data_IF_109850874082
#
_entry.id   IF_109850874082
#
_cell.length_a   1.000
_cell.length_b   1.000
_cell.length_c   1.000
_cell.angle_alpha   90.00
_cell.angle_beta   90.00
_cell.angle_gamma   90.00
#
_symmetry.space_group_name_H-M   'P 1'
#
loop_
_entity.id
_entity.type
_entity.pdbx_description
1 polymer ?
#
# COMPACT_ATOMS: atom_id res chain seq x y z
N UNK A 1 -43.90 -20.54 -4.60
CA UNK A 1 -42.86 -19.29 -4.53
C UNK A 1 -41.69 -19.45 -5.01
N UNK A 2 -41.71 -19.71 -6.75
CA UNK A 2 -40.11 -19.75 -7.24
C UNK A 2 -39.26 -18.71 -7.07
N UNK A 3 -39.81 -17.47 -7.36
CA UNK A 3 -39.40 -15.99 -7.60
C UNK A 3 -38.32 -15.90 -6.64
N UNK A 4 -38.76 -15.84 -5.07
CA UNK A 4 -37.77 -15.29 -3.65
C UNK A 4 -36.49 -16.01 -3.95
N UNK A 5 -36.79 -17.70 -4.21
CA UNK A 5 -35.04 -18.74 -3.99
C UNK A 5 -34.18 -17.97 -5.64
N UNK A 6 -34.52 -17.74 -6.41
CA UNK A 6 -33.72 -16.95 -7.52
C UNK A 6 -33.05 -15.71 -7.05
N UNK A 7 -33.42 -14.87 -6.22
CA UNK A 7 -32.94 -13.42 -5.93
C UNK A 7 -31.72 -13.62 -4.95
N UNK A 8 -32.74 -15.10 -3.60
CA UNK A 8 -31.09 -15.33 -2.75
C UNK A 8 -30.17 -15.58 -3.06
N UNK A 9 -29.82 -16.92 -4.48
CA UNK A 9 -28.84 -17.33 -5.30
C UNK A 9 -28.33 -16.40 -6.07
N UNK A 10 -28.46 -15.04 -6.11
CA UNK A 10 -27.70 -14.35 -6.75
C UNK A 10 -26.52 -13.99 -6.31
N UNK A 11 -26.63 -13.62 -5.09
CA UNK A 11 -25.76 -12.90 -4.10
C UNK A 11 -24.73 -13.46 -3.87
N UNK A 12 -24.80 -14.65 -3.94
CA UNK A 12 -23.16 -15.19 -3.34
C UNK A 12 -21.94 -15.77 -4.43
N UNK A 13 -21.22 -14.47 -4.66
CA UNK A 13 -20.03 -15.00 -5.57
C UNK A 13 -18.97 -14.56 -4.72
N UNK A 14 -18.18 -14.89 -3.89
CA UNK A 14 -17.28 -14.10 -2.71
C UNK A 14 -16.50 -13.04 -3.79
N UNK A 15 -16.51 -11.43 -3.34
CA UNK A 15 -15.60 -10.76 -3.84
C UNK A 15 -14.18 -10.94 -3.55
N UNK A 16 -13.36 -11.07 -4.85
CA UNK A 16 -11.88 -11.29 -4.75
C UNK A 16 -11.15 -9.55 -4.74
N UNK A 17 -10.97 -9.29 -3.82
CA UNK A 17 -9.80 -7.61 -3.98
C UNK A 17 -8.52 -7.83 -3.83
N UNK A 18 -7.39 -7.78 -4.80
CA UNK A 18 -6.25 -7.54 -4.76
C UNK A 18 -5.92 -6.38 -4.19
N UNK A 19 -5.28 -6.51 -3.28
CA UNK A 19 -4.84 -5.54 -2.43
C UNK A 19 -3.34 -5.21 -1.48
N UNK A 20 -2.43 -4.43 -1.64
CA UNK A 20 -1.11 -4.12 -1.22
C UNK A 20 -1.25 -4.13 0.39
N UNK A 21 -0.49 -4.16 1.37
CA UNK A 21 -0.26 -4.07 2.00
C UNK A 21 -0.56 -2.94 2.89
N UNK A 22 0.18 -1.62 2.57
CA UNK A 22 -0.11 -0.45 2.64
C UNK A 22 -1.23 0.14 2.47
N UNK A 23 -1.87 -0.01 1.93
CA UNK A 23 -3.50 -0.08 1.14
C UNK A 23 -4.68 -0.67 1.97
N UNK A 24 -4.16 -1.58 2.51
CA UNK A 24 -4.99 -2.63 3.28
C UNK A 24 -5.22 -1.66 4.91
N UNK A 25 -3.99 -1.27 5.09
CA UNK A 25 -3.83 -0.87 6.46
C UNK A 25 -4.38 0.63 6.75
N UNK A 26 -3.63 1.01 5.82
CA UNK A 26 -4.17 2.67 5.82
C UNK A 26 -5.54 3.12 5.59
N UNK A 27 -5.84 2.24 4.50
CA UNK A 27 -7.62 2.54 3.78
C UNK A 27 -8.62 1.74 4.12
N UNK A 28 -8.35 0.62 3.21
CA UNK A 28 -9.37 -0.86 3.17
C UNK A 28 -10.02 -0.84 4.40
N UNK A 29 -8.91 -1.07 5.63
CA UNK A 29 -9.59 -1.80 6.98
C UNK A 29 -10.49 -0.95 7.61
N UNK A 30 -10.33 0.39 8.06
CA UNK A 30 -11.66 1.20 8.61
C UNK A 30 -12.44 1.45 7.46
N UNK A 31 -12.44 1.15 6.15
CA UNK A 31 -13.77 1.40 5.31
C UNK A 31 -14.49 -0.12 5.42
N UNK A 32 -14.05 -1.18 5.67
CA UNK A 32 -14.36 -2.91 5.01
C UNK A 32 -15.22 -2.41 6.68
N UNK A 33 -14.87 -2.19 7.47
CA UNK A 33 -15.53 -2.68 9.18
C UNK A 33 -16.95 -1.66 8.93
N UNK A 34 -16.90 -0.54 8.78
CA UNK A 34 -17.81 0.27 8.50
C UNK A 34 -18.92 -0.65 7.36
N UNK A 35 -18.38 -1.38 5.98
CA UNK A 35 -18.94 -1.87 4.82
C UNK A 35 -19.38 -2.84 5.35
N UNK A 36 -18.71 -4.01 6.16
CA UNK A 36 -19.53 -4.90 6.70
C UNK A 36 -20.63 -4.65 8.26
N UNK A 37 -20.63 -4.00 8.56
CA UNK A 37 -21.66 -4.01 9.38
C UNK A 37 -22.64 -3.44 8.41
N UNK A 38 -23.45 -2.21 7.62
CA UNK A 38 -24.32 -2.15 6.59
C UNK A 38 -24.33 -3.40 5.28
N UNK A 39 -23.66 -4.08 5.13
CA UNK A 39 -23.52 -5.41 4.77
C UNK A 39 -23.63 -6.92 4.87
N UNK A 40 -24.20 -7.36 5.98
CA UNK A 40 -23.55 -8.59 6.28
C UNK A 40 -23.61 -9.47 5.89
N UNK A 41 -24.22 -9.64 4.75
CA UNK A 41 -24.69 -10.87 3.97
C UNK A 41 -23.30 -10.81 2.88
N UNK A 42 -22.52 -9.97 2.68
CA UNK A 42 -21.42 -10.16 1.18
C UNK A 42 -20.04 -10.43 1.91
N UNK A 43 -19.79 -11.56 1.16
CA UNK A 43 -18.65 -12.38 1.45
C UNK A 43 -17.49 -11.34 0.86
N UNK A 44 -16.26 -11.49 1.50
CA UNK A 44 -15.13 -10.22 1.23
C UNK A 44 -13.81 -11.30 0.98
N UNK A 45 -13.19 -11.92 -0.18
CA UNK A 45 -11.48 -12.15 0.09
C UNK A 45 -11.19 -11.29 -0.64
N UNK A 46 -9.83 -11.03 0.77
CA UNK A 46 -8.78 -10.26 -0.22
C UNK A 46 -7.65 -11.18 -0.44
N UNK A 47 -6.94 -10.77 -1.48
CA UNK A 47 -5.58 -11.14 -1.61
C UNK A 47 -4.50 -9.97 -1.63
N UNK A 48 -3.32 -10.43 -1.15
CA UNK A 48 -1.86 -10.12 -0.69
C UNK A 48 -1.44 -9.89 -1.76
N UNK A 49 -0.94 -8.75 -2.48
CA UNK A 49 0.10 -8.69 -3.91
C UNK A 49 0.75 -7.70 -4.20
N UNK A 50 1.62 -7.54 -4.08
CA UNK A 50 2.11 -6.26 -4.71
C UNK A 50 1.55 -5.35 -5.69
N UNK A 51 2.16 -4.49 -5.98
CA UNK A 51 0.94 -3.57 -7.20
C UNK A 51 0.96 -4.24 -8.55
N UNK A 52 2.29 -4.40 -9.28
CA UNK A 52 2.33 -5.18 -10.35
C UNK A 52 1.92 -6.50 -10.18
N UNK A 53 1.81 -7.06 -9.33
CA UNK A 53 1.13 -8.89 -8.84
C UNK A 53 -0.66 -8.52 -9.12
N UNK A 54 -1.06 -7.36 -8.27
CA UNK A 54 -2.53 -7.18 -8.00
C UNK A 54 -3.00 -6.95 -9.96
N UNK A 55 -2.00 -5.47 -10.26
CA UNK A 55 -2.50 -5.45 -11.94
C UNK A 55 -2.65 -6.54 -12.53
N UNK A 56 -1.58 -7.79 -12.70
CA UNK A 56 -1.47 -9.01 -13.53
C UNK A 56 -2.94 -9.67 -12.87
N UNK A 57 -3.09 -9.71 -11.65
CA UNK A 57 -4.24 -10.60 -11.11
C UNK A 57 -6.23 -10.28 -11.97
N UNK A 58 -5.79 -8.58 -11.69
CA UNK A 58 -7.21 -8.09 -12.37
C UNK A 58 -7.09 -8.23 -14.02
N UNK A 59 -6.03 -8.17 -14.33
CA UNK A 59 -5.86 -8.94 -16.25
C UNK A 59 -6.16 -9.98 -16.44
N UNK A 60 -5.58 -11.12 -15.39
CA UNK A 60 -6.10 -12.60 -15.33
C UNK A 60 -7.51 -12.61 -14.88
N UNK A 61 -8.12 -11.78 -14.54
CA UNK A 61 -9.73 -11.84 -14.03
C UNK A 61 -9.94 -12.55 -13.03
N UNK A 62 -9.22 -12.75 -11.99
CA UNK A 62 -8.23 -13.44 -10.73
C UNK A 62 -9.05 -12.37 -9.41
N UNK A 63 -8.67 -11.16 -9.71
CA UNK A 63 -9.88 -10.33 -8.71
C UNK A 63 -10.85 -9.57 -9.29
N UNK A 64 -11.67 -8.53 -8.73
CA UNK A 64 -13.25 -8.33 -9.19
C UNK A 64 -12.35 -6.68 -9.28
N UNK A 65 -11.71 -5.80 -8.41
CA UNK A 65 -10.86 -4.88 -8.43
C UNK A 65 -9.57 -5.19 -7.64
N UNK A 66 -8.58 -4.04 -7.67
CA UNK A 66 -7.76 -3.82 -7.12
C UNK A 66 -7.50 -2.19 -6.09
N UNK A 67 -7.03 -2.09 -4.80
CA UNK A 67 -6.49 -1.49 -4.27
C UNK A 67 -4.87 -1.41 -3.83
N UNK A 68 -5.07 -0.57 -4.55
CA UNK A 68 -2.45 -0.54 -3.95
C UNK A 68 -2.47 0.66 -3.95
N UNK A 69 -0.86 0.61 -3.37
CA UNK A 69 -0.49 1.91 -3.71
C UNK A 69 0.22 2.33 -5.00
N UNK A 70 0.50 3.82 -5.46
CA UNK A 70 1.52 3.99 -6.54
C UNK A 70 2.96 4.10 -6.02
N UNK A 71 3.71 3.96 -7.16
CA UNK A 71 3.39 3.76 -8.59
C UNK A 71 2.86 2.81 -9.60
N UNK A 72 1.97 2.82 -10.29
CA UNK A 72 0.98 1.56 -11.26
C UNK A 72 1.47 1.73 -12.51
N UNK A 73 1.70 0.78 -13.24
CA UNK A 73 2.14 0.56 -14.46
C UNK A 73 0.78 0.10 -15.11
N UNK A 74 -0.32 1.07 -15.43
CA UNK A 74 -1.67 0.36 -15.96
C UNK A 74 -1.11 -0.34 -17.41
N UNK A 75 -2.25 -1.37 -17.98
CA UNK A 75 -2.03 -2.10 -19.16
C UNK A 75 -3.57 -2.16 -19.76
N UNK A 76 -3.82 -1.86 -21.42
CA UNK A 76 -4.95 -2.15 -22.06
C UNK A 76 -5.81 -1.35 -21.28
N UNK A 77 -6.90 -1.79 -20.77
CA UNK A 77 -8.92 -0.83 -20.48
C UNK A 77 -8.59 -0.49 -19.32
N UNK A 78 -7.41 -0.68 -18.15
CA UNK A 78 -7.31 -0.31 -17.20
C UNK A 78 -7.61 1.17 -16.63
N UNK A 79 -8.46 1.29 -15.44
CA UNK A 79 -8.42 2.77 -15.03
C UNK A 79 -7.84 2.84 -13.40
N UNK A 80 -7.35 3.74 -12.97
CA UNK A 80 -7.14 4.15 -11.62
C UNK A 80 -7.88 5.20 -11.33
N UNK A 81 -8.22 5.54 -10.07
CA UNK A 81 -8.79 6.37 -9.22
C UNK A 81 -8.07 7.21 -7.93
N UNK A 82 -7.78 7.66 -7.90
CA UNK A 82 -7.12 8.25 -6.49
C UNK A 82 -7.82 8.10 -5.59
N UNK A 83 -7.81 7.50 -4.13
CA UNK A 83 -8.58 7.66 -2.87
C UNK A 83 -8.37 8.32 -1.87
N UNK A 84 -7.26 8.57 -1.69
CA UNK A 84 -6.33 9.07 -0.75
C UNK A 84 -4.67 9.28 -1.11
N UNK A 85 -3.97 9.77 -0.36
CA UNK A 85 -2.31 9.97 -0.92
C UNK A 85 -1.99 9.79 0.96
N UNK A 86 -0.62 9.55 1.20
CA UNK A 86 -0.03 9.05 2.40
C UNK A 86 1.44 10.03 1.92
N UNK A 87 2.44 9.75 3.04
CA UNK A 87 3.74 10.22 2.96
C UNK A 87 4.61 8.91 3.67
N UNK A 88 5.09 8.74 3.13
CA UNK A 88 6.67 7.65 3.76
C UNK A 88 7.75 8.92 4.17
N UNK A 89 8.17 8.62 5.76
CA UNK A 89 9.32 8.54 6.07
C UNK A 89 9.90 8.13 6.47
N UNK A 90 11.44 8.52 6.67
CA UNK A 90 12.33 7.49 6.33
C UNK A 90 12.53 7.62 8.30
N UNK A 91 12.70 6.34 8.53
CA UNK A 91 12.89 5.58 9.96
C UNK A 91 13.84 4.63 10.14
N UNK A 92 14.94 4.81 11.50
CA UNK A 92 15.67 4.18 12.11
C UNK A 92 15.63 2.95 13.29
N UNK A 93 15.71 2.42 13.86
CA UNK A 93 16.29 1.65 14.94
C UNK A 93 17.18 2.23 15.68
N UNK A 94 17.18 2.02 17.41
CA UNK A 94 17.67 3.08 18.38
C UNK A 94 19.20 3.18 18.26
N UNK A 95 19.72 1.90 17.12
CA UNK A 95 21.01 2.17 16.61
C UNK A 95 21.40 2.86 15.83
N UNK A 96 21.12 3.61 15.18
CA UNK A 96 20.95 4.30 14.08
C UNK A 96 20.12 5.40 14.17
N UNK A 97 19.29 5.87 15.19
CA UNK A 97 18.40 7.23 15.64
C UNK A 97 19.61 8.50 15.61
N UNK A 98 19.10 9.41 15.09
CA UNK A 98 19.84 10.44 14.76
C UNK A 98 19.57 11.50 15.95
N UNK A 99 19.95 12.45 16.64
CA UNK A 99 19.26 13.55 17.59
C UNK A 99 18.00 14.75 16.42
N UNK A 100 16.89 14.50 16.98
CA UNK A 100 16.15 15.21 16.68
C UNK A 100 16.39 16.19 15.92
N UNK A 101 17.33 17.27 15.96
CA UNK A 101 17.23 18.40 15.42
C UNK A 101 18.29 18.27 14.05
N UNK A 102 18.57 17.26 13.89
CA UNK A 102 20.05 17.00 13.19
C UNK A 102 18.97 16.31 11.80
N UNK A 103 19.39 17.26 10.53
CA UNK A 103 18.42 16.83 9.35
C UNK A 103 20.30 16.30 8.57
N UNK A 104 20.09 15.42 7.61
CA UNK A 104 20.64 15.05 6.99
C UNK A 104 20.37 14.76 5.28
N UNK A 105 21.11 14.86 4.39
CA UNK A 105 21.00 14.88 2.89
C UNK A 105 20.82 13.05 2.47
N UNK A 106 20.57 12.90 2.07
CA UNK A 106 19.91 11.86 1.22
C UNK A 106 21.45 10.93 0.53
N UNK A 107 22.01 12.03 0.35
CA UNK A 107 23.38 11.47 -0.32
C UNK A 107 23.88 10.89 0.99
N UNK A 108 24.06 11.15 2.36
CA UNK A 108 24.55 10.48 3.43
C UNK A 108 23.80 9.32 3.46
N UNK A 109 23.04 8.92 3.20
CA UNK A 109 22.38 7.59 3.13
C UNK A 109 23.24 6.34 3.00
N UNK A 110 23.96 6.58 1.80
CA UNK A 110 25.38 5.88 1.26
C UNK A 110 26.23 5.16 2.27
N UNK A 111 26.51 6.14 3.30
CA UNK A 111 27.19 5.56 4.76
C UNK A 111 26.15 4.50 5.77
N UNK A 112 24.73 4.42 5.64
CA UNK A 112 23.87 2.98 6.43
C UNK A 112 23.49 2.50 5.45
N UNK A 113 23.88 1.16 6.12
CA UNK A 113 22.81 -0.23 5.42
C UNK A 113 21.56 -0.01 5.38
N UNK A 114 20.74 -0.39 4.34
CA UNK A 114 19.50 0.60 3.62
C UNK A 114 18.70 -0.80 3.38
N UNK A 115 17.68 -0.39 3.83
CA UNK A 115 16.59 -1.46 3.55
C UNK A 115 15.27 -1.32 2.92
N UNK A 116 14.77 -2.19 2.06
CA UNK A 116 13.45 -1.18 1.20
C UNK A 116 12.92 -2.52 0.37
N UNK A 117 11.70 -2.50 -0.40
CA UNK A 117 11.11 -3.74 -0.76
C UNK A 117 11.62 -4.08 -2.19
N UNK A 118 11.69 -5.62 -2.31
CA UNK A 118 12.75 -6.15 -3.73
C UNK A 118 12.46 -5.39 -5.00
N UNK A 119 13.36 -5.35 -5.69
CA UNK A 119 13.34 -5.02 -7.47
C UNK A 119 12.25 -5.37 -8.06
N UNK A 120 11.34 -4.95 -8.86
CA UNK A 120 9.87 -5.05 -9.43
C UNK A 120 8.67 -4.96 -8.41
N UNK A 121 9.19 -3.89 -6.91
CA UNK A 121 7.90 -3.50 -6.77
C UNK A 121 7.61 -2.25 -6.64
N UNK A 122 6.26 -1.65 -7.01
CA UNK A 122 6.28 -0.42 -7.22
C UNK A 122 6.96 0.57 -6.28
N UNK A 123 7.15 0.33 -4.94
CA UNK A 123 7.69 0.73 -3.64
C UNK A 123 9.39 1.18 -4.08
N UNK A 124 10.06 -0.12 -4.36
CA UNK A 124 11.27 -0.20 -4.96
C UNK A 124 11.04 0.79 -6.57
N UNK A 125 10.16 0.75 -7.48
CA UNK A 125 10.68 1.69 -8.15
C UNK A 125 10.49 3.01 -7.93
N UNK A 126 9.50 3.47 -6.92
CA UNK A 126 9.35 4.77 -6.68
C UNK A 126 10.40 5.73 -5.55
N UNK A 127 11.27 4.50 -4.96
CA UNK A 127 12.51 5.29 -4.28
C UNK A 127 14.00 5.14 -5.56
N UNK A 128 13.85 4.37 -6.46
CA UNK A 128 15.06 4.36 -7.41
C UNK A 128 14.33 5.13 -8.17
N UNK A 129 13.48 6.00 -8.33
CA UNK A 129 13.22 7.42 -8.93
C UNK A 129 13.41 8.34 -8.07
N UNK A 130 12.96 8.79 -6.85
CA UNK A 130 13.46 9.58 -5.81
C UNK A 130 14.84 9.46 -5.86
N UNK A 131 15.82 8.56 -5.53
CA UNK A 131 17.38 8.66 -5.79
C UNK A 131 17.85 9.38 -7.30
N UNK A 132 17.16 8.47 -8.04
CA UNK A 132 17.33 9.24 -9.87
C UNK A 132 17.77 10.92 -9.93
N UNK A 133 16.38 11.51 -9.36
CA UNK A 133 15.81 12.41 -9.69
C UNK A 133 16.97 13.36 -8.66
N UNK A 134 17.51 13.01 -7.37
CA UNK A 134 18.30 13.96 -6.68
C UNK A 134 19.95 13.36 -7.21
N UNK A 135 20.35 12.81 -8.28
CA UNK A 135 21.58 12.18 -9.06
C UNK A 135 21.91 11.28 -8.39
N UNK A 136 21.46 10.50 -7.59
CA UNK A 136 22.04 9.58 -6.50
C UNK A 136 21.05 8.01 -7.25
N UNK A 137 21.87 6.94 -6.87
CA UNK A 137 22.07 5.48 -6.65
C UNK A 137 20.86 5.13 -5.81
N UNK A 138 19.82 4.29 -6.07
CA UNK A 138 19.43 3.30 -4.65
C UNK A 138 19.93 2.23 -4.65
N UNK A 139 20.32 2.30 -3.79
CA UNK A 139 21.23 0.87 -3.48
C UNK A 139 20.87 0.34 -2.13
N UNK A 140 20.38 -0.97 -1.95
CA UNK A 140 19.70 -1.79 -1.37
C UNK A 140 20.88 -2.63 -0.61
N UNK A 141 21.58 -2.82 0.83
CA UNK A 141 21.89 -3.42 1.69
C UNK A 141 21.11 -4.99 1.57
N UNK A 142 19.88 -3.98 2.25
CA UNK A 142 18.72 -5.88 2.39
C UNK A 142 17.53 -5.50 1.88
N UNK A 143 17.03 -6.46 1.24
CA UNK A 143 15.62 -7.11 0.79
C UNK A 143 14.25 -7.32 1.31
N UNK A 144 13.55 -6.81 1.92
CA UNK A 144 12.48 -7.53 2.08
C UNK A 144 10.82 -7.72 1.25
N UNK A 145 10.08 -8.52 1.50
CA UNK A 145 9.23 -8.86 0.55
C UNK A 145 8.09 -7.83 0.86
N UNK A 146 7.94 -7.85 2.44
CA UNK A 146 6.64 -6.92 2.40
C UNK A 146 6.70 -5.70 3.09
N UNK A 147 6.20 -4.52 3.47
CA UNK A 147 6.42 -3.06 4.67
C UNK A 147 6.60 -3.67 5.94
N UNK A 148 6.02 -4.44 6.32
CA UNK A 148 6.36 -5.12 7.44
C UNK A 148 7.41 -5.80 7.85
N UNK A 149 8.14 -6.05 7.20
CA UNK A 149 9.48 -6.42 7.02
C UNK A 149 10.36 -5.66 7.44
N UNK A 150 10.52 -5.02 6.70
CA UNK A 150 10.76 -3.52 6.32
C UNK A 150 11.03 -3.30 7.96
N UNK A 151 9.74 -2.78 8.42
CA UNK A 151 9.45 -2.21 10.36
C UNK A 151 10.35 -3.47 10.88
N UNK A 152 10.26 -4.62 11.34
CA UNK A 152 10.83 -5.72 11.83
C UNK A 152 12.55 -5.51 11.72
N UNK A 153 13.18 -5.14 10.34
CA UNK A 153 14.49 -5.37 10.41
C UNK A 153 15.08 -3.93 10.84
N UNK A 154 14.18 -2.83 10.63
CA UNK A 154 14.81 -1.79 11.29
C UNK A 154 14.76 -1.55 12.69
N UNK A 155 13.30 -2.68 13.30
CA UNK A 155 13.42 -1.87 15.05
C UNK A 155 14.66 -3.38 15.17
N UNK A 156 15.35 -4.13 14.02
CA UNK A 156 16.55 -5.14 14.68
C UNK A 156 17.59 -4.25 14.70
N UNK A 157 17.24 -2.87 14.29
CA UNK A 157 18.97 -2.52 14.03
C UNK A 157 19.75 -3.12 12.82
N UNK A 158 18.84 -3.41 12.01
CA UNK A 158 19.72 -3.80 10.46
C UNK A 158 20.07 -2.82 9.73
N UNK A 159 19.36 -1.37 9.74
CA UNK A 159 19.49 -0.33 8.36
C UNK A 159 18.25 0.82 9.01
N UNK A 160 18.13 1.73 8.33
CA UNK A 160 17.38 2.41 8.02
C UNK A 160 16.47 1.82 6.33
N UNK A 161 15.19 2.47 6.53
CA UNK A 161 14.20 2.37 5.31
C UNK A 161 13.29 3.54 5.73
N UNK A 162 12.36 3.49 4.40
CA UNK A 162 11.01 4.40 4.58
C UNK A 162 9.79 3.63 4.76
N UNK A 163 9.32 3.94 5.13
CA UNK A 163 7.80 3.33 6.47
C UNK A 163 7.15 4.48 5.75
N UNK A 164 5.42 4.28 5.74
CA UNK A 164 4.21 5.30 5.69
C UNK A 164 3.81 5.43 7.25
N UNK A 165 4.21 7.10 7.28
CA UNK A 165 4.45 7.94 8.71
C UNK A 165 3.15 7.87 9.63
N UNK A 166 1.82 7.75 9.05
CA UNK A 166 0.35 6.78 9.43
C UNK A 166 1.06 5.80 10.45
N UNK A 167 1.53 5.03 9.88
CA UNK A 167 1.91 3.77 10.45
C UNK A 167 2.96 3.46 11.21
N UNK A 168 4.01 4.36 11.33
CA UNK A 168 4.99 4.47 12.12
C UNK A 168 4.89 4.93 13.25
N UNK A 169 3.97 6.11 13.16
CA UNK A 169 3.12 6.91 14.77
C UNK A 169 3.39 5.92 16.16
N UNK A 170 3.05 5.03 15.71
CA UNK A 170 2.84 4.04 17.09
C UNK A 170 4.13 3.45 17.68
N UNK A 171 5.03 2.86 16.56
CA UNK A 171 6.32 2.66 17.09
C UNK A 171 6.73 3.66 17.28
N UNK A 172 6.74 4.81 16.54
CA UNK A 172 7.89 6.31 17.45
C UNK A 172 7.25 6.23 18.87
N UNK A 173 6.10 6.43 19.42
CA UNK A 173 5.61 6.93 20.05
C UNK A 173 6.15 5.53 21.48
N UNK A 174 6.07 4.44 21.05
CA UNK A 174 6.57 3.93 21.92
C UNK A 174 8.70 3.35 22.14
N UNK A 175 8.79 4.16 20.90
CA UNK A 175 10.34 4.38 21.21
C UNK A 175 11.10 2.98 20.59
N UNK A 176 10.13 2.39 19.36
CA UNK A 176 10.81 0.60 19.22
C UNK A 176 11.86 1.55 18.01
N UNK A 177 11.20 2.63 16.82
CA UNK A 177 12.14 3.36 15.87
C UNK A 177 11.96 5.27 16.15
N UNK A 178 12.78 5.23 15.36
CA UNK A 178 13.23 6.67 15.29
C UNK A 178 13.04 7.49 13.81
N UNK A 179 12.16 8.30 14.09
CA UNK A 179 12.04 9.22 12.28
C UNK A 179 13.89 10.00 12.08
N UNK A 180 13.79 10.03 10.92
CA UNK A 180 14.91 10.45 10.52
C UNK A 180 14.95 11.66 9.80
N UNK A 181 15.03 12.62 10.12
CA UNK A 181 14.83 14.13 9.29
C UNK A 181 15.62 13.95 7.84
N UNK A 182 15.30 14.38 7.24
CA UNK A 182 16.09 14.28 5.25
C UNK A 182 15.55 15.66 5.51
N UNK A 183 16.89 16.52 4.63
CA UNK A 183 16.42 17.46 3.66
C UNK A 183 15.53 17.16 2.50
N UNK A 184 16.03 16.29 1.44
CA UNK A 184 15.27 16.04 0.70
C UNK A 184 13.70 15.07 0.98
N UNK A 185 12.72 15.85 1.04
CA UNK A 185 11.47 15.17 1.05
C UNK A 185 11.44 13.98 -0.07
N UNK A 186 10.78 12.64 0.45
CA UNK A 186 10.48 12.12 -0.24
C UNK A 186 8.50 12.18 -1.05
N UNK A 187 8.25 12.12 -2.17
CA UNK A 187 7.74 12.51 -2.77
C UNK A 187 5.94 11.98 -2.26
N UNK A 188 4.96 12.51 -2.25
CA UNK A 188 3.45 11.72 -2.00
C UNK A 188 3.25 10.12 -2.43
N UNK A 189 2.57 9.69 -1.84
CA UNK A 189 2.63 8.00 -2.95
C UNK A 189 1.06 8.23 -2.73
N UNK A 190 0.03 7.94 -3.54
CA UNK A 190 -1.20 7.59 -3.45
C UNK A 190 -2.29 6.00 -3.38
N UNK A 191 -3.05 6.14 -2.60
CA UNK A 191 -3.23 4.45 -2.66
C UNK A 191 -4.95 4.95 -3.52
N UNK A 192 -4.61 3.65 -4.63
CA UNK A 192 -5.54 4.08 -5.88
C UNK A 192 -6.65 3.13 -6.27
N UNK A 193 -7.55 2.65 -6.36
CA UNK A 193 -8.79 1.85 -6.92
C UNK A 193 -8.17 1.43 -8.23
N UNK A 194 -8.24 0.41 -8.88
CA UNK A 194 -8.03 0.15 -10.37
C UNK A 194 -9.15 -0.98 -10.78
N UNK A 195 -9.72 -0.21 -11.97
CA UNK A 195 -10.75 -1.82 -12.37
C UNK A 195 -10.06 -1.97 -13.76
N UNK A 196 -10.55 -2.88 -14.28
CA UNK A 196 -10.31 -3.20 -15.97
C UNK A 196 -12.14 -2.92 -16.45
N UNK A 197 -11.82 -1.90 -17.43
CA UNK A 197 -13.08 -1.52 -18.22
C UNK A 197 -13.98 -2.78 -19.10
N UNK A 198 -13.59 -4.03 -19.26
CA UNK A 198 -13.95 -4.92 -19.98
C UNK A 198 -14.77 -6.00 -19.04
N UNK A 199 -14.55 -6.15 -17.90
CA UNK A 199 -15.02 -6.82 -16.49
C UNK A 199 -16.50 -6.30 -16.23
N UNK A 200 -17.46 -6.78 -16.39
CA UNK A 200 -18.60 -6.59 -15.88
C UNK A 200 -18.55 -6.44 -14.49
N UNK A 201 -18.33 -5.85 -13.79
CA UNK A 201 -18.77 -5.64 -12.45
C UNK A 201 -19.75 -6.21 -11.96
N UNK A 202 -20.02 -6.85 -10.40
CA UNK A 202 -20.79 -7.08 -9.99
C UNK A 202 -21.59 -6.37 -8.90
N UNK A 203 -23.25 -6.45 -8.69
CA UNK A 203 -23.54 -5.47 -7.94
C UNK A 203 -23.25 -5.19 -6.44
N UNK A 204 -22.51 -6.42 -5.85
CA UNK A 204 -21.70 -6.07 -4.90
C UNK A 204 -20.34 -5.61 -4.85
N UNK A 205 -19.32 -5.57 -5.65
CA UNK A 205 -18.83 -5.31 -6.31
C UNK A 205 -18.90 -3.62 -6.48
N UNK A 206 -19.56 -3.30 -7.57
CA UNK A 206 -20.21 -1.64 -7.61
C UNK A 206 -20.76 -1.20 -6.27
N UNK A 207 -21.43 -1.61 -5.07
CA UNK A 207 -21.94 -1.38 -4.02
C UNK A 207 -20.45 -1.07 -3.05
N UNK A 208 -19.46 -1.90 -3.39
CA UNK A 208 -17.86 -1.95 -2.42
C UNK A 208 -17.35 -0.66 -2.60
N UNK A 209 -17.11 -0.86 -4.37
CA UNK A 209 -16.39 0.25 -4.87
C UNK A 209 -17.37 2.06 -4.81
N UNK A 210 -18.28 1.93 -5.02
CA UNK A 210 -19.05 2.85 -4.52
C UNK A 210 -18.96 3.42 -3.11
N UNK A 211 -19.18 2.63 -2.38
CA UNK A 211 -18.69 2.89 -0.41
C UNK A 211 -17.29 3.70 -0.18
N UNK A 212 -16.54 3.08 -1.17
CA UNK A 212 -15.01 3.37 -0.78
C UNK A 212 -14.76 4.98 -1.21
N UNK A 213 -14.96 5.60 -2.39
CA UNK A 213 -15.47 6.58 -3.06
C UNK A 213 -15.98 7.63 -2.25
N UNK A 214 -17.11 7.11 -2.27
CA UNK A 214 -18.37 8.27 -1.52
C UNK A 214 -18.08 8.23 0.43
N UNK A 215 -17.79 7.44 0.91
CA UNK A 215 -17.48 7.79 2.66
C UNK A 215 -16.53 8.55 3.10
N UNK A 216 -16.76 9.34 3.55
CA UNK A 216 -15.81 10.24 4.34
C UNK A 216 -15.61 9.38 5.51
N UNK A 217 -14.56 9.29 6.35
CA UNK A 217 -14.23 9.36 7.59
C UNK A 217 -14.74 9.88 8.62
#
# INVERSE_FOLDING_TARGET
>A
HPRVRRQRQMCIRDRCIGVSEIALRIFLLKKLEKFTQLFPDVKIKLTNHSTNQAVNALKAGLVDFAVVTTPVNLTGDMKSESLCSFHDILIAGPKYSQPDNKIIHLEELQDYPFISLAEGTGTHDHYTKFFYDNNLHFNLDMEASTTDQVLAMVQANLGLGFYPEELASEYIMRGEIFPVNLYESAPDRDIVLIRESRHTESIAAKKLINFLKHTTD
#
